data_IF_654543097727
#
_entry.id   IF_654543097727
#
_cell.length_a   1.000
_cell.length_b   1.000
_cell.length_c   1.000
_cell.angle_alpha   90.00
_cell.angle_beta   90.00
_cell.angle_gamma   90.00
#
_symmetry.space_group_name_H-M   'P 1'
#
loop_
_entity.id
_entity.type
_entity.pdbx_description
1 polymer ?
#
# COMPACT_ATOMS: atom_id res chain seq x y z
N UNK A 1 14.46 -61.16 -28.32
CA UNK A 1 15.29 -59.60 -29.40
C UNK A 1 14.61 -58.68 -28.06
N UNK A 2 14.79 -58.14 -27.32
CA UNK A 2 14.33 -56.90 -26.71
C UNK A 2 14.62 -55.49 -27.25
N UNK A 3 13.35 -54.69 -27.75
CA UNK A 3 13.51 -53.61 -28.31
C UNK A 3 14.39 -52.45 -27.66
N UNK A 4 14.79 -51.79 -28.40
CA UNK A 4 16.14 -51.18 -28.27
C UNK A 4 15.34 -49.75 -27.70
N UNK A 5 15.94 -49.25 -26.69
CA UNK A 5 15.62 -48.05 -25.72
C UNK A 5 16.63 -47.03 -27.09
N UNK A 6 15.70 -45.83 -27.59
CA UNK A 6 16.23 -44.51 -29.02
C UNK A 6 16.38 -43.30 -27.53
N UNK A 7 17.10 -42.88 -26.81
CA UNK A 7 17.07 -41.81 -26.04
C UNK A 7 16.52 -40.12 -26.67
N UNK A 8 15.39 -39.20 -26.89
CA UNK A 8 15.78 -38.37 -27.51
C UNK A 8 16.69 -37.15 -27.99
N UNK A 9 16.90 -36.89 -28.86
CA UNK A 9 17.16 -36.05 -29.62
C UNK A 9 17.64 -34.55 -28.46
N UNK A 10 18.94 -33.99 -28.34
CA UNK A 10 18.94 -32.96 -27.18
C UNK A 10 18.18 -31.54 -28.27
N UNK A 11 17.45 -30.98 -27.57
CA UNK A 11 16.73 -29.75 -28.24
C UNK A 11 17.41 -28.50 -27.85
N UNK A 12 17.59 -28.03 -29.08
CA UNK A 12 18.44 -26.74 -29.65
C UNK A 12 18.29 -25.63 -28.42
N UNK A 13 19.92 -25.70 -27.67
CA UNK A 13 20.13 -24.62 -26.99
C UNK A 13 19.42 -23.21 -27.10
N UNK A 14 18.21 -22.79 -26.65
CA UNK A 14 17.97 -21.94 -26.34
C UNK A 14 19.08 -20.63 -25.67
N UNK A 15 19.27 -19.74 -26.55
CA UNK A 15 19.81 -18.60 -25.70
C UNK A 15 19.07 -17.52 -25.17
N UNK A 16 19.27 -17.71 -23.76
CA UNK A 16 18.60 -17.20 -22.56
C UNK A 16 17.99 -15.58 -22.88
N UNK A 17 16.86 -15.22 -22.93
CA UNK A 17 15.95 -14.09 -23.41
C UNK A 17 16.45 -13.20 -22.22
N UNK A 18 16.73 -11.88 -22.51
CA UNK A 18 16.97 -10.63 -21.11
C UNK A 18 16.38 -10.49 -19.93
N UNK A 19 15.41 -11.42 -20.16
CA UNK A 19 14.98 -11.47 -18.67
C UNK A 19 15.18 -12.88 -17.97
N UNK A 20 15.52 -13.94 -18.75
CA UNK A 20 16.16 -14.89 -18.13
C UNK A 20 17.38 -14.36 -17.12
N UNK A 21 18.18 -13.80 -17.80
CA UNK A 21 19.31 -13.23 -16.81
C UNK A 21 18.84 -12.56 -15.76
N UNK A 22 18.37 -11.68 -15.76
CA UNK A 22 17.29 -10.89 -14.50
C UNK A 22 17.04 -11.71 -13.70
N UNK A 23 16.64 -13.01 -13.31
CA UNK A 23 16.18 -14.04 -12.19
C UNK A 23 17.95 -14.93 -11.92
N UNK A 24 18.73 -14.54 -12.75
CA UNK A 24 19.95 -15.34 -12.44
C UNK A 24 20.66 -14.91 -11.85
N UNK A 25 20.53 -13.23 -11.08
CA UNK A 25 21.18 -12.48 -10.21
C UNK A 25 20.58 -12.22 -9.29
N UNK A 26 19.69 -12.72 -9.00
CA UNK A 26 18.36 -12.82 -7.80
C UNK A 26 18.94 -13.81 -7.01
N UNK A 27 19.94 -14.93 -6.95
CA UNK A 27 20.13 -15.74 -5.86
C UNK A 27 21.36 -16.06 -4.84
N UNK A 28 21.58 -14.44 -4.65
CA UNK A 28 22.30 -13.93 -3.77
C UNK A 28 21.41 -13.29 -2.51
N UNK A 29 21.46 -14.18 -1.41
CA UNK A 29 20.51 -13.85 0.21
C UNK A 29 20.97 -11.92 0.47
N UNK A 30 20.49 -10.81 0.59
CA UNK A 30 20.91 -10.20 1.57
C UNK A 30 19.97 -8.69 0.72
N UNK A 31 19.45 -8.79 0.34
CA UNK A 31 18.75 -7.25 -0.55
C UNK A 31 17.16 -7.32 -0.97
N UNK A 32 16.27 -6.33 0.22
CA UNK A 32 15.12 -5.83 0.29
C UNK A 32 15.23 -5.13 -1.14
N UNK A 33 14.58 -5.25 -2.39
CA UNK A 33 14.06 -4.66 -3.54
C UNK A 33 12.75 -4.31 -4.05
N UNK A 34 11.38 -4.58 -3.13
CA UNK A 34 10.37 -4.90 -3.57
C UNK A 34 9.76 -3.27 -3.91
N UNK A 35 10.09 -2.13 -2.98
CA UNK A 35 9.86 -1.04 -3.60
C UNK A 35 10.70 -0.14 -4.85
N UNK A 36 11.49 -0.72 -5.51
CA UNK A 36 11.74 0.09 -7.05
C UNK A 36 11.22 -0.63 -7.44
N UNK A 37 10.49 -2.09 -8.42
CA UNK A 37 10.05 -3.01 -9.17
C UNK A 37 8.55 -1.85 -9.68
N UNK A 38 8.21 -1.38 -8.75
CA UNK A 38 6.93 -0.28 -8.96
C UNK A 38 7.48 1.23 -9.19
N UNK A 39 8.46 1.30 -8.76
CA UNK A 39 8.88 2.83 -9.47
C UNK A 39 9.27 2.82 -10.92
N UNK A 40 9.42 1.82 -11.83
CA UNK A 40 10.27 1.53 -12.85
C UNK A 40 9.67 2.31 -14.42
N UNK A 41 7.94 1.76 -14.62
CA UNK A 41 7.17 2.31 -15.37
C UNK A 41 7.24 3.96 -15.60
N UNK A 42 7.27 4.63 -14.91
CA UNK A 42 6.98 6.06 -14.63
C UNK A 42 8.31 6.92 -14.60
N UNK A 43 9.78 5.94 -15.03
CA UNK A 43 10.95 6.68 -14.89
C UNK A 43 11.90 6.56 -16.86
N UNK A 44 10.77 5.64 -17.47
CA UNK A 44 11.42 5.54 -18.57
C UNK A 44 10.70 5.87 -20.06
N UNK A 45 9.28 6.45 -19.94
CA UNK A 45 8.92 7.03 -21.04
C UNK A 45 9.39 8.24 -21.42
N UNK A 46 10.98 8.10 -21.93
CA UNK A 46 11.30 8.67 -23.03
C UNK A 46 11.21 8.52 -24.50
N UNK A 47 10.83 9.55 -25.28
CA UNK A 47 10.16 9.37 -26.57
C UNK A 47 11.12 8.50 -27.60
N UNK A 48 9.80 8.38 -28.82
CA UNK A 48 9.65 7.88 -29.63
C UNK A 48 9.57 6.27 -29.40
N UNK A 49 8.96 5.62 -30.04
CA UNK A 49 8.03 4.93 -30.85
C UNK A 49 6.63 4.63 -30.94
N UNK A 50 6.01 5.10 -31.89
CA UNK A 50 4.90 5.00 -32.65
C UNK A 50 4.53 3.17 -32.54
N UNK A 51 3.42 3.00 -32.20
CA UNK A 51 2.89 1.28 -32.50
C UNK A 51 2.13 1.30 -34.20
N UNK A 52 2.63 -0.19 -34.74
CA UNK A 52 1.85 0.51 -36.41
C UNK A 52 0.01 0.29 -35.70
N UNK A 53 -0.44 0.64 -36.88
CA UNK A 53 -2.01 0.25 -37.08
C UNK A 53 -2.37 -1.26 -37.65
N UNK A 54 -3.43 -1.76 -36.30
CA UNK A 54 -3.98 -2.82 -37.24
C UNK A 54 -4.24 -3.86 -36.35
N UNK A 55 -5.71 -3.82 -35.13
CA UNK A 55 -5.92 -4.31 -34.28
C UNK A 55 -7.15 -4.12 -33.49
N UNK A 56 -8.27 -4.25 -34.46
CA UNK A 56 -9.84 -3.61 -33.74
C UNK A 56 -9.84 -4.23 -32.21
N UNK A 57 -9.45 -3.36 -30.81
CA UNK A 57 -9.89 -3.61 -29.65
C UNK A 57 -11.08 -3.21 -29.42
N UNK A 58 -12.09 -3.84 -29.16
CA UNK A 58 -13.47 -2.97 -28.74
C UNK A 58 -13.27 -2.59 -27.52
N UNK A 59 -13.46 -1.17 -27.21
CA UNK A 59 -13.26 -0.30 -26.62
C UNK A 59 -14.67 0.12 -25.62
N UNK A 60 -14.22 0.10 -24.52
CA UNK A 60 -15.09 1.37 -23.67
C UNK A 60 -16.54 1.06 -23.46
N UNK A 61 -16.70 0.01 -22.52
CA UNK A 61 -18.13 0.71 -21.50
C UNK A 61 -17.11 1.71 -20.63
N UNK A 62 -17.37 3.32 -21.41
CA UNK A 62 -17.47 4.56 -20.51
C UNK A 62 -17.96 4.65 -19.42
N UNK A 63 -17.49 4.08 -18.28
CA UNK A 63 -19.02 4.79 -16.92
C UNK A 63 -18.12 5.98 -16.07
N UNK A 64 -19.13 6.69 -16.40
CA UNK A 64 -19.05 8.08 -15.64
C UNK A 64 -18.08 8.25 -14.32
N UNK A 65 -17.98 9.36 -13.98
CA UNK A 65 -17.15 9.61 -12.85
C UNK A 65 -16.71 8.47 -12.02
N UNK A 66 -16.45 7.57 -12.11
CA UNK A 66 -16.21 6.72 -11.18
C UNK A 66 -15.59 7.48 -9.59
N UNK A 67 -16.61 7.28 -8.81
CA UNK A 67 -15.96 8.17 -7.19
C UNK A 67 -14.98 6.94 -6.64
N UNK A 68 -13.33 7.75 -6.78
CA UNK A 68 -12.10 6.85 -7.11
C UNK A 68 -12.01 6.15 -5.70
N UNK A 69 -12.54 4.65 -5.68
CA UNK A 69 -12.43 3.36 -4.78
C UNK A 69 -11.55 3.51 -3.76
N UNK A 70 -11.50 3.45 -2.35
CA UNK A 70 -10.80 3.67 -1.57
C UNK A 70 -9.64 2.92 -1.68
N UNK A 71 -8.29 3.03 -1.68
CA UNK A 71 -7.43 1.76 -1.66
C UNK A 71 -7.44 1.73 -0.23
N UNK A 72 -6.92 0.58 0.47
CA UNK A 72 -7.16 -0.53 1.75
C UNK A 72 -5.80 0.58 2.89
N UNK A 73 -4.64 0.05 1.97
CA UNK A 73 -3.61 0.85 2.35
C UNK A 73 -3.64 2.43 2.62
N UNK A 74 -3.74 3.07 1.66
CA UNK A 74 -4.13 4.58 2.13
C UNK A 74 -4.86 4.78 3.12
N UNK A 75 -6.10 3.86 3.40
CA UNK A 75 -6.52 4.34 4.25
C UNK A 75 -6.43 4.43 5.80
N UNK A 76 -5.54 3.27 6.07
CA UNK A 76 -5.07 2.71 6.70
C UNK A 76 -3.92 3.69 7.39
N UNK A 77 -2.96 3.72 6.31
CA UNK A 77 -1.77 4.68 6.64
C UNK A 77 -2.29 6.15 6.97
N UNK A 78 -3.26 6.63 6.20
CA UNK A 78 -3.67 7.88 6.67
C UNK A 78 -4.23 7.94 8.13
N UNK A 79 -5.05 7.02 8.32
CA UNK A 79 -5.62 6.98 10.06
C UNK A 79 -4.27 6.77 10.78
N UNK A 80 -3.47 5.71 10.78
CA UNK A 80 -1.85 5.67 11.09
C UNK A 80 -1.16 7.14 11.77
N UNK A 81 -0.98 7.39 10.88
CA UNK A 81 -0.70 9.26 10.86
C UNK A 81 -1.32 10.22 11.68
N UNK A 82 -2.33 9.92 11.38
CA UNK A 82 -3.08 10.97 12.61
C UNK A 82 -3.08 10.17 13.95
N UNK A 83 -3.11 8.87 14.46
CA UNK A 83 -2.90 8.33 15.39
C UNK A 83 -1.21 8.94 15.94
N UNK A 84 -0.30 8.86 15.25
CA UNK A 84 1.17 9.17 15.10
C UNK A 84 1.17 10.63 15.86
N UNK A 85 0.50 11.49 15.02
CA UNK A 85 0.48 12.67 15.78
C UNK A 85 -0.18 13.21 16.76
N UNK A 86 -1.55 12.78 16.68
CA UNK A 86 -2.12 12.86 17.69
C UNK A 86 -1.50 12.17 19.42
N UNK A 87 -0.70 11.41 19.19
CA UNK A 87 0.02 11.11 20.34
C UNK A 87 0.95 11.49 20.69
N UNK A 88 1.92 12.26 19.75
CA UNK A 88 2.33 13.10 20.14
C UNK A 88 2.33 14.96 20.38
N UNK A 89 0.34 15.01 20.54
CA UNK A 89 0.47 16.08 20.52
C UNK A 89 0.50 17.33 19.31
N UNK A 90 0.82 16.62 18.35
CA UNK A 90 0.87 17.79 17.51
C UNK A 90 -0.57 18.12 16.67
N UNK A 91 -0.86 18.80 16.35
CA UNK A 91 -1.86 19.54 15.41
C UNK A 91 -2.46 19.10 14.71
N UNK A 92 -3.29 19.00 14.09
CA UNK A 92 -3.81 18.05 12.88
C UNK A 92 -3.28 18.67 11.46
N UNK A 93 -1.93 17.83 11.35
CA UNK A 93 -1.73 17.97 9.57
C UNK A 93 -2.59 17.24 8.32
N UNK A 94 -2.19 17.98 7.23
CA UNK A 94 -3.00 17.41 6.14
C UNK A 94 -2.24 15.92 5.80
N UNK A 95 -2.81 14.59 5.61
CA UNK A 95 -1.76 13.85 5.58
C UNK A 95 -1.88 13.62 4.00
N UNK A 96 -1.20 13.20 3.23
CA UNK A 96 -1.40 12.50 1.67
C UNK A 96 -0.39 12.22 1.66
N UNK A 97 -0.97 10.49 0.79
CA UNK A 97 -0.26 9.53 0.63
C UNK A 97 -0.46 9.14 -1.44
N UNK A 98 0.54 8.87 -1.52
CA UNK A 98 0.15 8.39 -3.20
C UNK A 98 -0.35 6.86 -2.98
N UNK A 99 -0.84 6.53 -4.34
CA UNK A 99 -1.95 5.41 -4.49
C UNK A 99 -0.97 4.22 -4.62
N UNK A 100 0.43 4.19 -4.68
CA UNK A 100 1.13 3.14 -4.45
C UNK A 100 2.18 3.19 -3.32
N UNK A 101 1.91 3.93 -2.10
CA UNK A 101 2.94 4.18 -1.11
C UNK A 101 4.60 4.23 -1.39
N UNK A 102 4.44 4.85 -2.73
CA UNK A 102 5.80 5.14 -3.16
C UNK A 102 6.27 6.56 -2.30
N UNK A 103 5.32 7.58 -1.56
CA UNK A 103 5.62 9.11 -1.22
C UNK A 103 4.25 9.27 -0.38
N UNK A 104 4.68 9.39 0.89
CA UNK A 104 3.84 10.12 2.07
C UNK A 104 4.29 11.60 2.17
N UNK A 105 3.17 12.95 2.45
CA UNK A 105 3.31 13.80 2.66
C UNK A 105 2.70 14.55 3.45
N UNK A 106 3.24 14.99 4.46
CA UNK A 106 2.60 15.69 5.11
C UNK A 106 2.57 17.32 5.78
N UNK A 107 1.55 17.76 5.36
CA UNK A 107 1.48 19.50 5.08
C UNK A 107 0.69 20.17 5.98
N UNK A 108 1.11 21.13 6.64
CA UNK A 108 0.03 21.87 7.67
C UNK A 108 0.20 23.51 8.01
N UNK A 109 -0.14 24.25 8.62
CA UNK A 109 0.13 25.01 9.11
C UNK A 109 0.05 25.20 10.92
N UNK A 110 0.29 25.73 11.33
CA UNK A 110 -0.01 25.48 13.07
C UNK A 110 0.25 27.06 13.58
N UNK A 111 -0.98 27.43 14.22
CA UNK A 111 -1.05 28.29 14.85
C UNK A 111 -0.37 28.73 15.92
N UNK A 112 -0.13 30.11 16.24
CA UNK A 112 0.54 30.41 17.35
C UNK A 112 0.36 29.28 18.82
N UNK A 113 -0.74 28.95 19.20
CA UNK A 113 -1.63 28.58 20.29
C UNK A 113 -0.97 27.33 19.90
N UNK A 114 -0.64 26.23 18.65
CA UNK A 114 -0.61 25.50 18.61
C UNK A 114 0.84 24.88 19.09
N UNK A 115 1.38 26.21 18.29
CA UNK A 115 3.08 26.45 18.64
C UNK A 115 3.04 25.68 20.22
N UNK A 116 3.07 27.11 21.10
CA UNK A 116 3.39 26.73 22.60
C UNK A 116 2.54 26.17 23.35
N UNK A 117 1.73 25.16 23.11
CA UNK A 117 1.55 24.03 23.47
C UNK A 117 1.78 22.77 23.18
N UNK A 118 3.31 22.71 21.98
CA UNK A 118 3.68 21.31 21.56
C UNK A 118 5.33 21.67 22.50
N UNK A 119 5.39 22.99 22.46
CA UNK A 119 6.81 23.55 23.05
C UNK A 119 6.93 22.56 24.55
N UNK A 120 6.41 22.33 25.31
CA UNK A 120 6.45 21.53 26.76
C UNK A 120 6.97 20.14 26.02
N UNK A 121 5.96 19.40 25.46
CA UNK A 121 5.80 18.28 24.48
C UNK A 121 7.40 18.17 23.94
N UNK A 122 7.89 18.71 22.86
CA UNK A 122 9.02 18.73 22.55
C UNK A 122 10.18 18.53 23.54
N UNK A 123 10.13 19.07 24.89
CA UNK A 123 11.59 19.25 25.90
C UNK A 123 11.06 18.10 26.34
N UNK A 124 10.51 17.55 26.88
CA UNK A 124 9.75 15.80 27.43
C UNK A 124 10.28 14.99 26.49
N UNK A 125 9.87 14.76 25.28
CA UNK A 125 10.95 13.84 24.22
C UNK A 125 12.25 14.56 24.03
N UNK A 126 12.97 15.47 23.90
CA UNK A 126 14.88 15.48 24.60
C UNK A 126 14.91 16.56 23.36
N UNK A 127 13.73 17.00 22.91
CA UNK A 127 14.38 17.68 20.81
C UNK A 127 14.59 19.23 21.43
N UNK A 128 14.03 19.74 22.85
CA UNK A 128 14.61 21.50 23.05
C UNK A 128 14.87 21.12 24.69
N UNK A 129 15.93 21.63 24.90
CA UNK A 129 16.76 21.87 26.45
C UNK A 129 15.02 22.69 27.16
N UNK A 130 15.01 22.25 28.68
CA UNK A 130 13.82 22.71 29.45
C UNK A 130 13.73 23.58 29.64
N UNK A 131 14.68 24.47 29.82
CA UNK A 131 15.21 25.69 30.34
C UNK A 131 15.12 26.77 29.23
N UNK A 132 15.09 26.63 27.91
CA UNK A 132 14.15 27.33 26.84
C UNK A 132 12.92 27.07 26.33
N UNK A 133 12.33 26.40 26.89
CA UNK A 133 10.71 26.53 26.74
C UNK A 133 10.22 28.12 27.22
N UNK A 134 10.47 28.13 28.51
CA UNK A 134 9.36 29.35 28.31
C UNK A 134 10.06 30.50 27.59
N UNK A 135 11.26 30.45 27.24
CA UNK A 135 11.65 31.60 26.19
C UNK A 135 10.86 31.46 24.90
N UNK A 136 10.78 30.28 24.60
CA UNK A 136 10.11 30.25 23.26
C UNK A 136 8.69 30.43 23.31
N UNK A 137 8.47 29.86 24.67
CA UNK A 137 6.82 30.47 24.73
C UNK A 137 6.39 32.00 24.59
N UNK A 138 7.13 32.47 25.24
CA UNK A 138 7.50 33.68 25.71
C UNK A 138 7.55 34.41 23.61
N UNK A 139 8.05 34.01 23.09
CA UNK A 139 8.68 34.58 21.75
C UNK A 139 7.30 34.60 21.04
N UNK A 140 6.73 33.12 21.39
CA UNK A 140 5.59 32.55 20.17
C UNK A 140 4.42 33.50 20.58
N UNK A 141 4.46 33.62 21.55
CA UNK A 141 2.77 34.30 22.38
C UNK A 141 2.72 35.68 21.87
N UNK A 142 4.27 36.36 22.22
CA UNK A 142 4.36 37.75 22.36
C UNK A 142 4.17 38.24 20.44
N UNK A 143 4.69 37.22 19.61
CA UNK A 143 5.30 37.75 17.81
C UNK A 143 3.83 37.02 17.21
N UNK A 144 2.80 36.44 17.72
CA UNK A 144 1.94 35.50 17.23
C UNK A 144 2.78 34.42 16.13
N UNK A 145 3.78 33.76 16.47
CA UNK A 145 4.67 33.13 15.58
C UNK A 145 3.41 31.59 15.22
N UNK A 146 4.02 32.04 13.36
CA UNK A 146 3.28 30.39 12.98
C UNK A 146 4.19 29.76 11.97
N UNK A 147 3.91 28.39 12.14
CA UNK A 147 4.48 27.33 11.51
C UNK A 147 3.92 27.01 10.36
N UNK A 148 4.96 26.84 8.74
CA UNK A 148 4.11 26.03 7.85
C UNK A 148 4.99 24.69 7.56
N UNK A 149 4.30 23.91 7.32
CA UNK A 149 4.88 22.65 7.49
C UNK A 149 4.71 21.88 6.21
N UNK A 150 6.17 21.15 5.70
CA UNK A 150 6.26 20.31 4.95
C UNK A 150 7.18 19.20 5.09
N UNK A 151 6.37 17.67 5.02
CA UNK A 151 6.94 16.89 5.15
C UNK A 151 7.01 16.00 4.54
N UNK A 152 7.92 15.17 3.64
CA UNK A 152 7.83 13.71 2.85
C UNK A 152 8.88 12.97 2.98
N UNK A 153 8.01 11.62 3.18
CA UNK A 153 8.70 10.33 3.32
C UNK A 153 8.33 9.71 1.63
N UNK A 154 9.97 9.52 1.54
CA UNK A 154 9.76 8.21 0.41
C UNK A 154 10.59 7.41 0.31
N UNK A 155 10.74 6.02 0.10
CA UNK A 155 11.86 5.32 0.15
C UNK A 155 12.36 5.54 1.54
N UNK A 156 13.78 5.19 1.54
CA UNK A 156 14.44 5.80 2.88
C UNK A 156 14.76 6.72 3.03
N UNK A 157 14.48 7.76 1.98
CA UNK A 157 14.57 9.49 2.12
C UNK A 157 13.35 10.26 3.16
N UNK A 158 13.66 11.21 4.01
CA UNK A 158 12.36 11.54 4.60
C UNK A 158 12.95 13.31 4.28
N UNK A 159 12.38 13.74 4.02
CA UNK A 159 12.50 15.63 3.75
C UNK A 159 11.96 16.42 4.52
N UNK A 160 12.64 17.07 5.85
CA UNK A 160 11.77 17.99 6.71
C UNK A 160 11.19 18.93 6.34
N UNK A 161 10.68 20.16 5.56
CA UNK A 161 10.77 21.56 5.68
C UNK A 161 9.91 22.36 6.66
N UNK A 162 10.48 23.25 7.66
CA UNK A 162 9.60 24.25 8.78
C UNK A 162 10.27 25.66 8.52
N UNK A 163 9.13 26.55 7.79
CA UNK A 163 9.19 27.95 7.97
C UNK A 163 8.24 28.37 8.77
N UNK A 164 8.95 29.25 9.37
CA UNK A 164 8.61 29.58 10.59
C UNK A 164 7.97 31.65 10.64
N UNK A 165 6.71 32.14 10.37
CA UNK A 165 6.79 33.17 10.56
C UNK A 165 6.09 34.46 11.47
N UNK A 166 6.42 35.23 11.50
CA UNK A 166 6.48 36.17 12.53
C UNK A 166 7.64 36.43 13.78
N UNK A 167 8.76 35.93 13.26
CA UNK A 167 9.99 35.98 14.00
C UNK A 167 10.60 36.99 13.88
N UNK A 168 10.50 38.01 14.98
CA UNK A 168 11.74 39.24 14.81
C UNK A 168 12.98 38.95 14.31
N UNK A 169 13.79 39.68 13.30
CA UNK A 169 14.51 39.19 12.56
C UNK A 169 16.16 39.26 13.86
N UNK A 170 16.02 40.14 15.20
CA UNK A 170 16.76 40.18 15.93
C UNK A 170 16.84 38.68 17.13
N UNK A 171 15.99 37.49 16.61
CA UNK A 171 15.87 36.69 17.35
C UNK A 171 16.21 35.54 16.67
N UNK A 172 16.97 35.50 15.80
CA UNK A 172 17.58 34.36 14.49
C UNK A 172 17.69 33.21 15.50
N UNK A 173 18.95 33.05 16.31
CA UNK A 173 19.01 31.98 17.15
C UNK A 173 17.90 31.27 17.62
N UNK A 174 16.44 31.82 18.38
CA UNK A 174 15.69 31.36 18.88
C UNK A 174 14.93 30.54 17.46
N UNK A 175 14.89 31.37 16.77
CA UNK A 175 14.16 31.01 15.54
C UNK A 175 14.46 29.68 14.95
N UNK A 176 15.96 29.60 14.62
CA UNK A 176 16.92 28.30 14.13
C UNK A 176 16.58 27.33 15.13
N UNK A 177 16.69 27.67 16.47
CA UNK A 177 16.82 26.17 17.40
C UNK A 177 15.05 25.81 17.69
N UNK A 178 13.86 26.61 17.64
CA UNK A 178 13.19 26.29 17.24
C UNK A 178 12.48 25.36 16.12
N UNK A 179 12.88 25.99 14.46
CA UNK A 179 12.76 25.39 13.58
C UNK A 179 13.71 23.99 13.46
N UNK A 180 14.90 23.90 14.01
CA UNK A 180 15.39 22.78 14.48
C UNK A 180 14.83 21.44 14.81
N UNK A 181 14.48 22.00 16.18
CA UNK A 181 13.83 21.10 17.09
C UNK A 181 12.47 20.22 16.53
N UNK A 182 11.66 21.37 15.81
CA UNK A 182 10.35 20.50 14.95
C UNK A 182 10.84 19.72 13.70
N UNK A 183 11.90 20.02 13.14
CA UNK A 183 12.16 19.15 12.03
C UNK A 183 12.61 18.02 12.80
N UNK A 184 13.63 17.77 13.34
CA UNK A 184 14.13 16.42 14.34
C UNK A 184 12.32 15.79 14.97
N UNK A 185 11.89 16.71 15.47
CA UNK A 185 10.98 15.41 16.09
C UNK A 185 9.60 15.11 14.87
N UNK A 186 9.87 16.10 14.07
CA UNK A 186 8.92 15.74 12.32
C UNK A 186 9.35 14.37 11.49
N UNK A 187 11.41 14.36 11.57
CA UNK A 187 11.78 13.55 11.29
C UNK A 187 11.39 12.22 11.85
N UNK A 188 11.21 12.31 13.01
CA UNK A 188 11.37 10.92 13.98
C UNK A 188 10.03 10.11 13.28
N UNK A 189 8.82 11.24 13.73
CA UNK A 189 7.56 11.17 13.42
C UNK A 189 7.12 10.14 11.88
N UNK A 190 7.83 11.01 10.88
CA UNK A 190 8.09 10.48 9.65
C UNK A 190 8.40 8.87 9.24
N UNK A 191 9.49 9.16 10.38
CA UNK A 191 10.18 7.79 9.79
C UNK A 191 9.42 6.35 10.34
N UNK A 192 8.71 6.71 11.86
CA UNK A 192 8.04 5.62 12.40
C UNK A 192 7.23 5.34 11.49
N UNK A 193 6.53 6.43 10.92
CA UNK A 193 5.16 6.29 10.14
C UNK A 193 5.24 5.80 8.59
N UNK A 194 6.64 5.78 8.37
CA UNK A 194 7.01 5.03 6.81
C UNK A 194 7.50 3.92 7.51
N UNK A 195 7.48 3.20 8.19
CA UNK A 195 8.22 2.08 8.79
C UNK A 195 6.71 1.40 9.22
N UNK A 196 6.26 2.02 9.32
CA UNK A 196 4.46 1.31 9.90
C UNK A 196 3.84 1.26 8.97
N UNK A 197 4.20 2.45 7.60
CA UNK A 197 3.19 2.23 6.29
C UNK A 197 3.61 1.00 5.72
N UNK A 198 5.15 0.90 5.66
CA UNK A 198 5.40 -0.34 5.09
C UNK A 198 5.00 -1.63 5.64
N UNK A 199 4.70 -2.29 6.98
CA UNK A 199 4.07 -3.06 6.93
C UNK A 199 2.91 -3.26 6.61
N UNK A 200 2.15 -1.72 6.80
CA UNK A 200 0.64 -1.66 6.32
C UNK A 200 0.40 -2.16 4.99
N UNK A 201 1.43 -1.56 4.28
CA UNK A 201 1.46 -1.98 2.27
C UNK A 201 1.71 -3.46 1.98
N UNK A 202 2.39 -4.45 2.87
CA UNK A 202 2.83 -5.64 2.62
C UNK A 202 1.33 -6.57 3.38
N UNK A 203 1.35 -6.18 4.30
CA UNK A 203 -0.50 -6.75 4.90
C UNK A 203 -1.51 -6.39 4.62
N UNK A 204 -1.50 -5.67 3.80
CA UNK A 204 -3.07 -5.51 2.84
C UNK A 204 -2.36 -5.72 1.49
N UNK A 205 -1.86 -6.45 1.01
CA UNK A 205 -2.03 -7.58 0.14
C UNK A 205 -0.41 -6.97 -1.40
N UNK A 206 0.36 -6.09 -1.14
CA UNK A 206 1.41 -6.28 -1.84
C UNK A 206 2.31 -7.02 -2.23
N UNK A 207 2.54 -8.00 -0.62
CA UNK A 207 3.09 -9.41 -0.89
C UNK A 207 2.30 -10.62 -2.26
N UNK A 208 0.94 -9.66 -2.56
CA UNK A 208 0.17 -11.30 -3.22
C UNK A 208 0.56 -10.64 -4.88
N UNK A 209 1.28 -9.52 -5.28
CA UNK A 209 0.93 -8.62 -6.51
C UNK A 209 1.70 -9.97 -7.89
N UNK A 210 0.61 -10.36 -8.54
CA UNK A 210 0.72 -11.24 -9.33
C UNK A 210 0.67 -12.81 -8.34
N UNK A 211 0.37 -12.83 -7.48
CA UNK A 211 0.30 -14.32 -6.95
C UNK A 211 -1.02 -14.74 -6.19
N UNK A 212 -1.20 -16.24 -5.97
CA UNK A 212 -2.38 -15.79 -5.53
C UNK A 212 -2.38 -16.43 -3.70
N UNK A 213 -3.26 -15.53 -3.24
CA UNK A 213 -3.14 -15.80 -1.57
C UNK A 213 -3.60 -17.15 -1.25
N UNK A 214 -4.10 -18.19 -2.03
CA UNK A 214 -4.44 -19.50 -1.71
C UNK A 214 -4.88 -19.97 -3.11
N UNK A 215 -4.47 -21.18 -3.54
CA UNK A 215 -4.58 -21.85 -4.55
C UNK A 215 -4.72 -23.40 -4.39
N UNK A 216 -5.94 -23.95 -4.96
CA UNK A 216 -6.39 -25.47 -5.06
C UNK A 216 -6.60 -25.69 -6.12
N UNK A 217 -5.77 -26.51 -6.84
CA UNK A 217 -5.92 -27.46 -8.30
C UNK A 217 -6.49 -28.37 -8.04
N UNK A 218 -7.41 -28.87 -9.20
CA UNK A 218 -8.37 -29.61 -9.65
C UNK A 218 -8.26 -30.33 -10.73
N UNK A 219 -8.37 -31.86 -10.85
CA UNK A 219 -8.64 -32.44 -12.63
C UNK A 219 -8.69 -31.27 -13.70
N UNK A 220 -9.47 -30.67 -13.58
CA UNK A 220 -10.16 -29.27 -14.43
C UNK A 220 -10.02 -27.83 -14.29
N UNK A 221 -9.95 -27.31 -13.31
CA UNK A 221 -10.21 -26.38 -12.27
C UNK A 221 -9.02 -25.95 -11.08
N UNK A 222 -8.85 -24.86 -11.21
CA UNK A 222 -8.31 -23.92 -9.72
C UNK A 222 -8.86 -22.97 -9.66
N UNK A 223 -9.38 -23.09 -8.05
CA UNK A 223 -9.62 -22.20 -6.93
C UNK A 223 -8.88 -21.45 -6.52
N UNK A 224 -8.99 -20.41 -7.04
CA UNK A 224 -7.66 -19.52 -6.51
C UNK A 224 -8.41 -18.10 -5.71
N UNK A 225 -7.73 -17.69 -4.58
CA UNK A 225 -7.99 -16.65 -3.84
C UNK A 225 -6.69 -15.20 -4.12
N UNK A 226 -7.80 -14.05 -4.89
CA UNK A 226 -6.68 -12.90 -5.36
C UNK A 226 -6.90 -11.81 -4.34
N UNK A 227 -5.48 -10.98 -3.65
CA UNK A 227 -5.84 -9.84 -3.11
C UNK A 227 -6.40 -8.60 -4.27
N UNK A 228 -7.08 -7.65 -3.54
CA UNK A 228 -8.04 -6.73 -4.36
C UNK A 228 -7.18 -5.29 -3.97
N UNK A 229 -7.06 -4.46 -4.28
CA UNK A 229 -6.41 -3.37 -3.53
C UNK A 229 -7.18 -2.65 -3.06
N UNK A 230 -8.49 -2.19 -3.95
CA UNK A 230 -9.28 -1.78 -3.84
C UNK A 230 -10.19 -2.11 -2.39
N UNK A 231 -11.05 -1.70 -1.50
CA UNK A 231 -12.22 -1.75 -0.81
C UNK A 231 -13.40 -2.61 -1.65
N UNK A 232 -14.28 -3.55 -1.07
CA UNK A 232 -15.40 -3.96 -1.44
C UNK A 232 -16.63 -2.54 -1.23
N UNK A 233 -16.86 -2.73 -2.50
CA UNK A 233 -17.92 -1.05 -2.70
C UNK A 233 -18.99 -0.81 -1.48
N UNK A 234 -19.30 -2.12 -0.46
CA UNK A 234 -20.31 -2.11 0.45
C UNK A 234 -19.46 -1.53 1.48
N UNK A 235 -18.54 -1.80 1.96
CA UNK A 235 -17.50 -1.55 3.23
C UNK A 235 -17.11 0.30 3.29
N UNK A 236 -18.07 1.16 4.12
CA UNK A 236 -17.38 1.77 4.56
C UNK A 236 -16.53 2.08 5.91
N UNK A 237 -15.70 1.66 6.32
CA UNK A 237 -15.47 1.53 7.43
C UNK A 237 -15.56 3.00 7.94
N UNK A 238 -15.70 2.77 9.47
CA UNK A 238 -15.66 4.22 10.76
C UNK A 238 -14.66 4.01 11.60
N UNK A 239 -13.91 4.81 12.24
CA UNK A 239 -12.97 5.24 13.12
C UNK A 239 -12.59 3.82 13.39
N UNK A 240 -13.23 3.10 14.22
CA UNK A 240 -13.35 1.82 15.37
C UNK A 240 -13.19 0.93 14.61
N UNK A 241 -13.36 0.76 13.40
CA UNK A 241 -12.86 -0.32 12.56
C UNK A 241 -11.58 -0.10 12.01
N UNK A 242 -11.56 0.92 11.79
CA UNK A 242 -9.72 1.05 11.05
C UNK A 242 -9.05 0.97 11.95
N UNK A 243 -9.27 1.57 13.20
CA UNK A 243 -8.15 1.18 14.63
C UNK A 243 -8.14 -0.46 14.93
N UNK A 244 -8.84 -1.43 14.88
CA UNK A 244 -8.97 -3.01 14.91
C UNK A 244 -8.43 -3.47 13.82
N UNK A 245 -8.31 -2.68 12.67
CA UNK A 245 -7.53 -2.98 11.88
C UNK A 245 -5.97 -3.15 11.32
N UNK A 246 -5.80 -1.36 11.89
CA UNK A 246 -4.51 -1.31 12.53
C UNK A 246 -3.42 -1.89 13.53
N UNK A 247 -4.69 -2.28 14.79
CA UNK A 247 -3.92 -3.32 15.58
C UNK A 247 -3.70 -4.68 15.05
N UNK A 248 -4.64 -5.56 14.53
CA UNK A 248 -4.18 -6.64 13.52
C UNK A 248 -3.03 -6.44 13.03
N UNK A 249 -2.92 -5.45 11.94
CA UNK A 249 -1.64 -5.63 11.45
C UNK A 249 -0.54 -5.19 12.49
N UNK A 250 -0.41 -3.87 13.41
CA UNK A 250 0.47 -3.49 13.83
C UNK A 250 1.25 -4.76 15.56
N UNK A 251 0.04 -5.21 15.86
CA UNK A 251 0.17 -5.73 17.10
C UNK A 251 0.04 -7.64 16.38
N UNK A 252 -0.58 -8.09 15.80
CA UNK A 252 -0.68 -9.31 15.58
C UNK A 252 -0.11 -10.08 14.15
N UNK A 253 0.42 -8.89 13.38
CA UNK A 253 1.18 -9.27 12.49
C UNK A 253 -0.35 -9.75 11.50
N UNK A 254 -1.22 -9.66 11.44
CA UNK A 254 -2.72 -10.20 11.00
C UNK A 254 -2.31 -9.48 9.29
N UNK A 255 -2.63 -10.15 8.51
CA UNK A 255 -2.87 -9.87 6.97
C UNK A 255 -4.69 -9.57 6.92
N UNK A 256 -4.80 -7.91 6.09
CA UNK A 256 -6.13 -7.52 6.22
C UNK A 256 -6.04 -7.26 4.62
N UNK A 257 -6.81 -7.98 4.18
CA UNK A 257 -6.95 -8.14 2.99
C UNK A 257 -8.80 -7.93 2.55
N UNK A 258 -9.12 -7.31 1.19
CA UNK A 258 -10.17 -7.18 0.26
C UNK A 258 -9.38 -8.60 -0.33
N UNK A 259 -10.51 -9.42 -0.34
CA UNK A 259 -10.14 -10.60 -1.33
C UNK A 259 -11.15 -10.92 -2.31
N UNK A 260 -10.95 -11.35 -3.62
CA UNK A 260 -12.16 -12.01 -4.61
C UNK A 260 -11.85 -14.01 -4.72
N UNK A 261 -12.52 -14.67 -4.75
CA UNK A 261 -12.39 -16.22 -5.05
C UNK A 261 -12.38 -15.82 -6.37
N UNK A 262 -11.57 -17.26 -7.44
CA UNK A 262 -11.71 -17.02 -8.34
C UNK A 262 -11.67 -18.49 -8.81
N UNK A 263 -12.54 -18.74 -9.99
CA UNK A 263 -12.23 -20.36 -10.75
C UNK A 263 -11.54 -19.76 -11.99
N UNK A 264 -10.76 -20.78 -12.63
CA UNK A 264 -9.67 -21.18 -13.93
C UNK A 264 -10.30 -22.15 -14.08
N UNK A 265 -10.14 -22.63 -15.69
CA UNK A 265 -10.07 -23.74 -16.21
C UNK A 265 -8.34 -23.48 -16.39
N UNK A 266 -8.15 -25.24 -15.53
CA UNK A 266 -6.61 -25.17 -16.03
C UNK A 266 -5.77 -25.25 -17.08
N UNK A 267 -6.89 -25.77 -17.78
CA UNK A 267 -6.64 -25.56 -19.69
C UNK A 267 -6.49 -24.24 -20.50
N UNK A 268 -5.46 -23.17 -20.13
CA UNK A 268 -5.13 -22.31 -20.95
C UNK A 268 -5.62 -21.24 -19.36
N UNK A 269 -5.86 -21.23 -18.64
CA UNK A 269 -6.17 -20.23 -17.51
C UNK A 269 -6.58 -19.24 -17.15
N UNK A 270 -8.42 -19.76 -17.71
CA UNK A 270 -10.00 -19.54 -18.51
C UNK A 270 -10.65 -18.81 -17.33
N UNK A 271 -10.56 -17.90 -16.57
CA UNK A 271 -11.06 -17.31 -15.50
C UNK A 271 -12.68 -17.71 -15.92
N UNK A 272 -13.29 -18.19 -15.41
CA UNK A 272 -14.93 -18.70 -15.50
C UNK A 272 -15.30 -17.95 -14.40
N UNK A 273 -15.13 -17.89 -13.81
CA UNK A 273 -16.21 -16.91 -11.80
C UNK A 273 -15.32 -16.82 -11.43
N UNK A 274 -16.12 -15.50 -10.87
CA UNK A 274 -15.37 -14.73 -9.68
C UNK A 274 -16.70 -14.70 -8.95
N UNK A 275 -16.20 -13.95 -7.54
CA UNK A 275 -17.37 -13.33 -6.34
C UNK A 275 -15.71 -12.65 -5.55
N UNK A 276 -16.10 -11.46 -5.67
CA UNK A 276 -15.10 -10.35 -4.62
C UNK A 276 -16.17 -10.59 -3.08
N UNK A 277 -14.99 -10.77 -2.19
CA UNK A 277 -15.99 -11.21 -0.77
C UNK A 277 -16.77 -9.82 -0.32
N UNK A 278 -17.81 -9.60 0.24
CA UNK A 278 -18.72 -8.13 0.55
C UNK A 278 -17.68 -7.43 1.56
N UNK A 279 -16.97 -8.60 2.53
CA UNK A 279 -15.96 -7.72 3.72
C UNK A 279 -14.79 -8.02 3.44
N UNK A 280 -13.97 -6.78 4.43
CA UNK A 280 -12.82 -7.42 4.79
C UNK A 280 -12.10 -8.49 5.29
N UNK A 281 -11.44 -9.20 4.76
CA UNK A 281 -10.92 -10.50 5.62
C UNK A 281 -9.32 -10.06 6.23
N UNK A 282 -9.75 -10.65 7.75
CA UNK A 282 -8.32 -10.57 8.78
C UNK A 282 -7.94 -12.06 8.95
N UNK A 283 -6.98 -12.68 8.25
CA UNK A 283 -6.21 -13.56 8.65
C UNK A 283 -4.91 -13.37 9.38
N UNK A 284 -5.36 -14.08 10.44
CA UNK A 284 -4.14 -14.15 11.49
C UNK A 284 -3.03 -15.15 11.39
N UNK A 285 -1.71 -14.94 11.33
CA UNK A 285 -0.66 -15.85 11.25
C UNK A 285 -1.21 -17.46 11.96
N UNK A 286 -0.32 -18.40 10.88
CA UNK A 286 -0.94 -19.80 11.13
C UNK A 286 -2.07 -20.47 11.19
N UNK A 287 -3.89 -19.44 10.78
CA UNK A 287 -4.59 -19.58 10.51
C UNK A 287 -4.88 -20.08 9.25
N UNK A 288 -5.73 -21.11 9.61
CA UNK A 288 -5.99 -22.38 8.39
C UNK A 288 -6.85 -21.90 7.40
N UNK A 289 -6.60 -21.97 6.02
CA UNK A 289 -7.70 -21.34 5.36
C UNK A 289 -9.32 -21.34 5.11
N UNK A 290 -9.60 -22.74 5.66
CA UNK A 290 -10.74 -22.83 6.40
C UNK A 290 -11.58 -21.86 7.09
N UNK A 291 -10.44 -20.93 8.07
CA UNK A 291 -11.24 -20.23 9.03
C UNK A 291 -11.61 -18.58 8.06
N UNK A 292 -10.96 -18.47 7.17
CA UNK A 292 -10.78 -17.19 6.36
C UNK A 292 -12.04 -16.78 5.47
N UNK A 293 -12.25 -17.84 4.99
CA UNK A 293 -13.83 -17.44 4.14
C UNK A 293 -14.85 -18.27 4.63
N UNK A 294 -16.14 -17.61 4.86
CA UNK A 294 -17.49 -18.00 4.94
C UNK A 294 -17.83 -19.18 4.32
N UNK A 295 -18.28 -20.59 4.06
CA UNK A 295 -18.53 -21.68 3.54
C UNK A 295 -19.90 -21.52 2.23
N UNK A 296 -20.39 -19.81 2.81
CA UNK A 296 -21.87 -19.50 2.21
C UNK A 296 -20.53 -18.83 0.87
N UNK A 297 -20.16 -18.02 1.00
CA UNK A 297 -19.48 -17.35 0.11
C UNK A 297 -18.61 -18.66 -1.23
N UNK A 298 -18.00 -19.64 -0.75
CA UNK A 298 -17.33 -20.53 -1.58
C UNK A 298 -18.89 -21.30 -2.30
N UNK A 299 -19.52 -21.62 -1.63
CA UNK A 299 -20.60 -22.31 -2.33
C UNK A 299 -21.88 -21.42 -3.13
N UNK A 300 -21.57 -20.27 -2.93
CA UNK A 300 -22.14 -19.04 -3.88
C UNK A 300 -21.10 -19.29 -5.14
N UNK A 301 -19.56 -18.97 -5.11
CA UNK A 301 -19.01 -19.18 -6.26
C UNK A 301 -18.66 -20.32 -7.26
N UNK A 302 -18.83 -21.17 -6.66
CA UNK A 302 -19.64 -22.64 -7.05
C UNK A 302 -20.44 -23.04 -7.08
N UNK A 303 -21.63 -22.29 -7.51
CA UNK A 303 -22.98 -21.99 -8.20
C UNK A 303 -22.42 -20.78 -9.17
N UNK A 304 -22.09 -20.33 -9.34
CA UNK A 304 -21.87 -18.96 -10.38
C UNK A 304 -20.73 -20.00 -11.67
N UNK A 305 -19.91 -20.78 -11.41
CA UNK A 305 -19.46 -21.67 -11.88
C UNK A 305 -20.01 -22.31 -12.25
N UNK A 306 -20.88 -23.25 -12.28
CA UNK A 306 -21.67 -24.07 -12.16
C UNK A 306 -22.39 -23.58 -13.92
N UNK A 307 -23.09 -22.23 -13.21
CA UNK A 307 -23.91 -21.97 -14.26
C UNK A 307 -23.15 -21.55 -15.32
N UNK A 308 -21.82 -20.79 -15.30
CA UNK A 308 -21.29 -20.11 -16.75
C UNK A 308 -21.13 -21.81 -17.58
N UNK A 309 -20.26 -22.74 -16.96
CA UNK A 309 -20.22 -24.04 -17.54
C UNK A 309 -21.33 -24.31 -17.60
N UNK A 310 -22.90 -24.93 -17.73
CA UNK A 310 -24.23 -24.89 -18.07
C UNK A 310 -24.43 -24.67 -19.30
N UNK A 311 -23.71 -22.79 -19.45
CA UNK A 311 -24.19 -21.66 -20.04
C UNK A 311 -23.38 -21.99 -21.73
N UNK A 312 -21.56 -22.26 -21.28
CA UNK A 312 -20.85 -22.82 -22.33
C UNK A 312 -21.41 -23.86 -23.03
N UNK A 313 -21.52 -24.84 -22.54
CA UNK A 313 -22.15 -26.22 -22.77
C UNK A 313 -23.35 -26.09 -23.78
N UNK A 314 -24.31 -25.06 -23.21
CA UNK A 314 -25.32 -25.01 -24.05
C UNK A 314 -25.19 -23.89 -25.65
N UNK A 315 -24.66 -23.05 -25.21
CA UNK A 315 -23.31 -22.56 -26.19
C UNK A 315 -23.17 -23.13 -27.76
N UNK A 316 -22.23 -24.24 -27.02
CA UNK A 316 -21.53 -24.94 -28.11
C UNK A 316 -22.32 -26.00 -28.34
N UNK A 317 -23.54 -26.48 -27.89
CA UNK A 317 -24.53 -27.63 -28.48
C UNK A 317 -25.16 -26.77 -29.21
N UNK A 318 -25.15 -25.91 -29.84
CA UNK A 318 -25.63 -24.84 -30.46
C UNK A 318 -25.21 -24.61 -31.74
N UNK A 319 -24.58 -25.29 -32.24
CA UNK A 319 -23.39 -25.26 -33.12
C UNK A 319 -23.02 -26.38 -34.01
#
# INVERSE_FOLDING_TARGET
>A
MPAKFKPPAAAPVRTPSPWSVACAAALHPGHDFYLMARCLPSLMAGDNDQPPKGGRQKKFFDKGKKEKAMDLYTLLTATRGLQILQKNSWPALTLNIAENGCQMTMTGKISPEGLVSLLPQLAERGHLAKGAVTGLELLCGKNSVEATIWAQASGRTVNVNVSLNGVPQEQNLCQDYLKLALQDDLWVLCSDLWRDAEKILLQTGARYDGAHIFERESQNFIVAAEALSELPPTVKPGEMLLQAWLAEILQHGSEVLAICLVVYRDYGMLRISEFCMPEVCVIRPNSPVRHWLNREHVSTLTGLARSNIALEKQIYASF
#
